data_IF_684102208113
#
_entry.id   IF_684102208113
#
_cell.length_a   1.000
_cell.length_b   1.000
_cell.length_c   1.000
_cell.angle_alpha   90.00
_cell.angle_beta   90.00
_cell.angle_gamma   90.00
#
_symmetry.space_group_name_H-M   'P 1'
#
loop_
_entity.id
_entity.type
_entity.pdbx_description
1 polymer ?
#
# COMPACT_ATOMS: atom_id res chain seq x y z
N UNK A 1 10.15 -2.42 14.16
CA UNK A 1 9.07 -2.03 14.15
C UNK A 1 8.72 -2.25 12.36
N UNK A 2 8.32 -3.35 11.72
CA UNK A 2 9.14 -3.56 10.40
C UNK A 2 7.82 -2.83 9.74
N UNK A 3 8.04 -1.95 8.50
CA UNK A 3 7.41 -1.47 7.88
C UNK A 3 7.31 -2.16 6.51
N UNK A 4 7.64 -3.77 6.72
CA UNK A 4 7.72 -4.17 5.59
C UNK A 4 5.99 -4.50 4.18
N UNK A 5 4.67 -4.41 5.09
CA UNK A 5 3.34 -4.49 4.78
C UNK A 5 2.64 -2.87 4.23
N UNK A 6 3.82 -1.34 4.41
CA UNK A 6 3.36 -0.25 4.50
C UNK A 6 2.67 -0.01 2.85
N UNK A 7 3.58 -0.04 2.26
CA UNK A 7 3.24 0.26 0.65
C UNK A 7 2.13 -0.80 0.34
N UNK A 8 2.57 -2.24 0.54
CA UNK A 8 1.46 -3.10 -0.25
C UNK A 8 0.43 -2.81 0.56
N UNK A 9 -0.49 -2.80 1.60
CA UNK A 9 -1.74 -1.98 2.03
C UNK A 9 -2.37 -0.54 1.45
N UNK A 10 -1.31 0.54 1.42
CA UNK A 10 -1.91 1.51 0.54
C UNK A 10 -2.01 1.70 -0.88
N UNK A 11 -1.69 0.65 -1.24
CA UNK A 11 -1.47 0.22 -3.07
C UNK A 11 -2.88 -0.73 -3.07
N UNK A 12 -3.16 -1.56 -1.80
CA UNK A 12 -4.30 -2.25 -2.17
C UNK A 12 -5.87 -0.97 -1.70
N UNK A 13 -5.58 -0.35 -1.08
CA UNK A 13 -6.41 0.92 -0.55
C UNK A 13 -6.72 1.52 -1.86
N UNK A 14 -5.88 1.78 -2.44
CA UNK A 14 -5.55 2.45 -3.61
C UNK A 14 -6.70 1.85 -4.93
N UNK A 15 -6.11 1.15 -5.13
CA UNK A 15 -6.92 0.42 -5.67
C UNK A 15 -8.45 -0.61 -6.06
N UNK A 16 -8.78 -0.41 -4.22
CA UNK A 16 -10.15 -0.32 -4.09
C UNK A 16 -10.99 0.76 -4.20
N UNK A 17 -10.48 2.20 -3.94
CA UNK A 17 -10.73 3.57 -3.85
C UNK A 17 -11.11 3.34 -5.35
N UNK A 18 -10.36 3.15 -6.50
CA UNK A 18 -10.34 3.16 -7.79
C UNK A 18 -12.03 2.58 -8.07
N UNK A 19 -12.02 1.68 -7.39
CA UNK A 19 -13.09 0.86 -8.07
C UNK A 19 -14.96 1.51 -7.54
N UNK A 20 -14.48 1.82 -5.89
CA UNK A 20 -15.38 2.24 -5.52
C UNK A 20 -15.50 3.93 -5.35
N UNK A 21 -16.18 4.34 -6.13
CA UNK A 21 -16.03 6.04 -6.24
C UNK A 21 -15.62 6.63 -5.10
N UNK A 22 -16.49 6.82 -3.57
CA UNK A 22 -16.31 7.50 -2.53
C UNK A 22 -16.32 6.74 -1.51
N UNK A 23 -15.69 6.07 -1.30
CA UNK A 23 -15.21 5.22 -0.33
C UNK A 23 -14.47 4.44 -0.11
N UNK A 24 -13.52 4.46 1.67
CA UNK A 24 -12.45 3.62 1.92
C UNK A 24 -13.05 2.45 1.71
N UNK A 25 -11.79 1.56 2.45
CA UNK A 25 -12.12 0.29 2.62
C UNK A 25 -12.18 0.02 3.55
N UNK A 26 -12.68 -1.45 4.15
CA UNK A 26 -13.29 -2.04 5.64
C UNK A 26 -11.83 -2.91 5.66
N UNK A 27 -11.80 -3.16 7.41
CA UNK A 27 -10.73 -4.00 7.80
C UNK A 27 -10.81 -5.32 6.90
N UNK A 28 -11.56 -5.88 7.16
CA UNK A 28 -11.83 -7.11 6.87
C UNK A 28 -12.17 -7.28 5.22
N UNK A 29 -11.95 -6.45 4.50
CA UNK A 29 -11.91 -6.54 2.74
C UNK A 29 -10.65 -6.16 2.58
N UNK A 30 -9.93 -5.32 3.13
CA UNK A 30 -8.32 -5.43 2.98
C UNK A 30 -7.69 -6.41 3.23
N UNK A 31 -7.67 -6.90 4.68
CA UNK A 31 -7.52 -8.27 5.07
C UNK A 31 -7.57 -9.40 3.96
N UNK A 32 -8.11 -9.62 3.70
CA UNK A 32 -8.88 -10.67 2.17
C UNK A 32 -7.85 -10.02 0.93
N UNK A 33 -7.61 -9.01 0.71
CA UNK A 33 -6.42 -8.38 -0.16
C UNK A 33 -5.08 -8.98 -0.08
N UNK A 34 -4.70 -9.32 0.79
CA UNK A 34 -3.39 -9.26 1.26
C UNK A 34 -3.00 -10.57 1.63
N UNK A 35 -2.36 -11.42 1.04
CA UNK A 35 -2.39 -12.57 1.18
C UNK A 35 -0.98 -12.94 2.59
N UNK A 36 -0.96 -13.87 3.44
CA UNK A 36 -0.12 -14.14 4.43
C UNK A 36 0.43 -13.01 5.49
N UNK A 37 -0.81 -12.10 5.24
CA UNK A 37 -0.65 -11.25 6.66
C UNK A 37 -1.44 -11.33 7.59
N UNK A 38 -0.91 -11.64 9.39
CA UNK A 38 -1.93 -11.43 10.32
C UNK A 38 -2.68 -10.29 10.16
N UNK A 39 -3.98 -10.38 10.99
CA UNK A 39 -4.83 -9.37 11.45
C UNK A 39 -4.06 -8.25 12.51
N UNK A 40 -3.18 -9.06 13.08
CA UNK A 40 -2.54 -7.74 13.88
C UNK A 40 -1.50 -7.39 13.63
N UNK A 41 -0.58 -7.70 12.29
CA UNK A 41 0.25 -6.82 11.63
C UNK A 41 0.00 -6.12 10.82
N UNK A 42 -1.66 -6.01 9.78
CA UNK A 42 -2.55 -5.60 9.22
C UNK A 42 -2.94 -4.13 10.49
N UNK A 43 -3.63 -4.40 11.17
CA UNK A 43 -4.14 -3.32 12.23
C UNK A 43 -2.61 -2.69 12.65
N UNK A 44 -1.76 -2.84 12.88
CA UNK A 44 -0.32 -2.59 13.02
C UNK A 44 -0.26 -1.76 12.08
N UNK A 45 -0.15 -1.87 11.13
CA UNK A 45 0.58 -1.30 9.84
C UNK A 45 -0.46 -0.50 9.39
N UNK A 46 -2.01 -0.38 9.64
CA UNK A 46 -2.75 0.92 9.19
C UNK A 46 -2.24 1.75 10.74
N UNK A 47 -2.42 1.55 11.51
CA UNK A 47 -2.28 2.30 12.71
C UNK A 47 -0.85 3.34 12.55
N UNK A 48 -0.43 2.16 12.10
CA UNK A 48 1.55 3.03 11.60
C UNK A 48 0.98 4.31 10.85
N UNK A 49 0.54 4.31 9.62
CA UNK A 49 0.27 4.78 8.08
C UNK A 49 -0.32 5.83 8.84
N UNK A 50 -1.69 5.57 9.66
CA UNK A 50 -2.75 6.70 10.15
C UNK A 50 -1.67 7.88 10.79
N UNK A 51 -0.34 7.40 11.28
CA UNK A 51 -0.30 8.15 12.34
C UNK A 51 0.89 9.33 11.62
N UNK A 52 1.17 8.86 10.26
CA UNK A 52 2.37 9.35 9.75
C UNK A 52 1.37 10.10 8.38
N UNK A 53 -0.17 10.08 8.72
CA UNK A 53 -0.74 11.02 7.83
C UNK A 53 -1.05 10.25 6.24
N UNK A 54 -1.05 9.32 6.21
CA UNK A 54 -0.44 8.74 4.78
C UNK A 54 -2.15 8.15 4.50
N UNK A 55 -2.49 7.37 5.74
CA UNK A 55 -4.35 6.74 5.38
C UNK A 55 -5.21 7.34 6.53
N UNK A 56 -6.25 7.64 6.55
CA UNK A 56 -7.34 7.75 7.06
C UNK A 56 -8.70 7.46 7.17
N UNK A 57 -8.57 7.12 9.05
CA UNK A 57 -9.65 6.36 9.04
C UNK A 57 -10.82 7.01 9.28
N UNK A 58 -12.26 6.52 8.90
CA UNK A 58 -13.35 7.35 9.19
C UNK A 58 -14.24 6.12 9.84
N UNK A 59 -15.05 6.50 10.72
CA UNK A 59 -16.13 6.03 12.03
C UNK A 59 -17.44 6.52 11.04
N UNK A 60 -18.15 5.01 10.70
CA UNK A 60 -19.39 5.56 10.45
C UNK A 60 -20.39 5.31 11.80
N UNK A 61 -21.29 5.84 11.46
CA UNK A 61 -22.60 5.91 12.83
C UNK A 61 -23.68 4.93 11.83
N UNK A 62 -23.64 3.88 11.87
CA UNK A 62 -24.21 2.28 11.77
C UNK A 62 -24.52 1.59 12.38
N UNK A 63 -25.13 0.54 11.86
CA UNK A 63 -25.67 -0.84 13.03
C UNK A 63 -25.13 -1.85 11.70
N UNK A 64 -24.81 -2.43 12.02
CA UNK A 64 -23.33 -2.26 13.03
C UNK A 64 -22.25 -1.29 12.88
N UNK A 65 -21.59 -0.85 13.55
CA UNK A 65 -20.77 0.17 13.51
C UNK A 65 -19.56 -0.17 12.61
N UNK A 66 -19.06 1.07 11.54
CA UNK A 66 -17.84 0.89 10.57
C UNK A 66 -17.21 1.64 10.54
N UNK A 67 -15.86 0.73 10.12
CA UNK A 67 -14.75 1.80 9.63
C UNK A 67 -14.06 1.73 8.96
N UNK A 68 -13.96 2.29 8.03
CA UNK A 68 -12.97 2.33 5.95
C UNK A 68 -12.01 3.11 6.51
N UNK A 69 -11.14 2.56 5.60
CA UNK A 69 -9.53 3.13 5.53
C UNK A 69 -9.39 3.55 4.22
N UNK A 70 -9.32 4.95 3.72
CA UNK A 70 -9.02 5.71 2.51
C UNK A 70 -7.34 6.21 2.95
N UNK A 71 -6.66 6.36 1.35
CA UNK A 71 -5.41 7.12 1.55
C UNK A 71 -6.04 8.72 1.74
N UNK A 72 -4.74 9.39 2.24
CA UNK A 72 -4.95 10.64 2.20
C UNK A 72 -3.94 11.40 0.67
N UNK A 73 -4.65 12.58 0.48
CA UNK A 73 -4.22 13.21 -0.76
C UNK A 73 -2.27 13.11 -0.84
N UNK A 74 -1.87 12.82 0.45
CA UNK A 74 -0.13 12.91 0.48
C UNK A 74 0.11 11.40 0.01
N UNK A 75 -0.78 10.27 0.48
CA UNK A 75 -0.65 8.84 0.26
C UNK A 75 -0.57 8.84 -1.36
N UNK A 76 -1.72 9.47 -2.00
CA UNK A 76 -1.90 9.10 -3.52
C UNK A 76 -0.52 9.96 -4.27
N UNK A 77 -0.12 11.04 -3.73
CA UNK A 77 0.76 11.26 -4.05
C UNK A 77 1.99 10.93 -4.10
N UNK A 78 2.47 10.26 -3.07
CA UNK A 78 3.18 9.06 -2.89
C UNK A 78 3.59 7.92 -4.14
N UNK A 79 2.03 7.87 -3.58
CA UNK A 79 2.18 6.09 -4.59
C UNK A 79 2.03 6.92 -6.39
N UNK A 80 1.86 7.93 -6.74
CA UNK A 80 1.80 8.40 -8.11
C UNK A 80 3.69 8.55 -8.46
N UNK A 81 4.36 8.66 -7.38
CA UNK A 81 5.74 8.88 -7.67
C UNK A 81 6.30 7.60 -7.84
N UNK A 82 6.06 6.59 -7.00
CA UNK A 82 6.09 5.22 -7.09
C UNK A 82 5.68 4.71 -8.35
N UNK A 83 5.04 5.08 -8.63
CA UNK A 83 4.42 4.45 -10.10
C UNK A 83 5.26 4.45 -11.10
N UNK A 84 6.07 5.77 -11.13
CA UNK A 84 6.41 6.32 -12.21
C UNK A 84 8.03 5.97 -12.04
N UNK A 85 8.51 5.39 -10.62
CA UNK A 85 9.93 5.04 -10.42
C UNK A 85 9.76 3.53 -11.19
N UNK A 86 8.47 2.24 -10.44
CA UNK A 86 8.28 1.31 -11.03
C UNK A 86 8.44 1.26 -12.71
N UNK A 87 7.73 2.38 -13.69
CA UNK A 87 7.50 1.72 -14.96
C UNK A 87 8.97 2.22 -15.63
N UNK A 88 9.78 3.49 -14.97
CA UNK A 88 10.89 3.64 -15.12
C UNK A 88 11.86 2.19 -14.92
N UNK A 89 11.90 1.67 -13.88
CA UNK A 89 12.53 -0.03 -14.08
C UNK A 89 12.03 -0.99 -14.91
N UNK A 90 10.84 -0.82 -15.02
CA UNK A 90 10.09 -2.11 -16.04
C UNK A 90 11.08 -1.34 -17.55
N UNK A 91 11.29 -0.10 -18.09
CA UNK A 91 11.77 0.07 -19.45
C UNK A 91 13.10 -0.21 -19.03
N UNK A 92 13.70 -0.41 -17.76
CA UNK A 92 15.57 -0.80 -17.86
C UNK A 92 15.89 -1.85 -17.37
N UNK A 93 14.80 -2.36 -17.15
CA UNK A 93 14.99 -3.78 -16.66
C UNK A 93 15.97 -4.51 -17.30
N UNK A 94 16.15 -4.87 -18.91
CA UNK A 94 17.14 -5.59 -19.55
C UNK A 94 18.47 -4.68 -18.68
N UNK A 95 18.77 -3.34 -18.85
CA UNK A 95 20.06 -2.65 -18.82
C UNK A 95 20.63 -3.04 -17.54
N UNK A 96 18.86 -3.26 -16.28
CA UNK A 96 19.57 -3.35 -15.01
C UNK A 96 20.52 -4.95 -15.05
N UNK A 97 19.63 -5.96 -15.40
CA UNK A 97 20.33 -7.51 -15.41
C UNK A 97 21.47 -7.17 -15.79
N UNK A 98 21.89 -6.38 -16.62
CA UNK A 98 22.95 -6.32 -17.79
C UNK A 98 24.33 -5.97 -16.94
N UNK A 99 23.83 -5.10 -16.39
CA UNK A 99 24.92 -3.90 -14.69
C UNK A 99 25.30 -5.16 -14.15
N UNK A 100 23.93 -5.73 -13.71
CA UNK A 100 24.16 -6.92 -12.67
C UNK A 100 25.09 -7.98 -12.78
N UNK A 101 25.23 -8.48 -13.71
CA UNK A 101 25.87 -9.55 -14.50
C UNK A 101 27.46 -9.21 -14.77
N UNK A 102 27.56 -8.04 -15.04
CA UNK A 102 29.08 -7.15 -15.57
C UNK A 102 29.73 -7.53 -13.98
N UNK A 103 28.86 -6.77 -13.04
CA UNK A 103 29.44 -6.56 -11.62
C UNK A 103 29.35 -7.27 -10.93
N UNK A 104 28.97 -8.79 -11.19
CA UNK A 104 28.56 -9.77 -10.36
C UNK A 104 30.18 -10.05 -9.44
N UNK A 105 29.13 -10.20 -8.32
CA UNK A 105 30.72 -10.44 -7.21
C UNK A 105 31.54 -11.43 -7.76
N UNK A 106 33.07 -11.53 -6.87
CA UNK A 106 33.73 -13.05 -7.52
C UNK A 106 33.58 -13.94 -6.66
N UNK A 107 33.43 -13.56 -5.53
CA UNK A 107 32.45 -14.49 -4.49
C UNK A 107 31.96 -15.62 -4.84
#
# INVERSE_FOLDING_TARGET
MSQKWALVAMMRIEESCREKTDRGIRFGDLFRTIPHISEKVLASTLNYLEGEGLVERTSYESIPPCVEYSLTPLAQNFLREISYIVEWGQLHFEEIQRNRQLRKPQS
#
